data_IF_791479024878
#
_entry.id   IF_791479024878
#
_cell.length_a   1.000
_cell.length_b   1.000
_cell.length_c   1.000
_cell.angle_alpha   90.00
_cell.angle_beta   90.00
_cell.angle_gamma   90.00
#
_symmetry.space_group_name_H-M   'P 1'
#
loop_
_entity.id
_entity.type
_entity.pdbx_description
1 polymer ?
#
# COMPACT_ATOMS: atom_id res chain seq x y z
N UNK A 1 -20.12 31.84 19.27
CA UNK A 1 -19.71 32.00 18.19
C UNK A 1 -19.66 30.40 17.61
N UNK A 2 -20.36 29.69 16.69
CA UNK A 2 -19.70 28.23 16.59
C UNK A 2 -18.89 28.22 15.43
N UNK A 3 -17.71 26.95 15.86
CA UNK A 3 -16.84 27.38 15.31
C UNK A 3 -17.67 26.76 13.69
N UNK A 4 -16.81 27.77 12.49
CA UNK A 4 -17.49 26.95 11.48
C UNK A 4 -16.41 25.50 11.20
N UNK A 5 -17.55 24.86 10.07
CA UNK A 5 -16.88 23.35 9.97
C UNK A 5 -15.48 24.13 8.56
N UNK A 6 -13.95 23.32 8.75
CA UNK A 6 -13.16 23.83 8.43
C UNK A 6 -13.35 23.67 6.99
N UNK A 7 -12.40 24.31 6.34
CA UNK A 7 -12.61 24.40 4.72
C UNK A 7 -11.54 23.52 4.73
N UNK A 8 -11.69 22.53 3.88
CA UNK A 8 -10.66 21.05 3.18
C UNK A 8 -9.83 21.26 1.52
N UNK A 9 -8.92 21.40 1.28
CA UNK A 9 -8.80 21.07 -0.11
C UNK A 9 -8.12 19.80 -0.11
N UNK A 10 -8.79 19.07 -0.85
CA UNK A 10 -8.31 17.44 -1.66
C UNK A 10 -7.66 17.26 -2.84
N UNK A 11 -6.32 17.03 -2.54
CA UNK A 11 -5.15 16.99 -3.07
C UNK A 11 -5.05 15.38 -4.13
N UNK A 12 -5.82 15.16 -5.09
CA UNK A 12 -5.44 14.06 -5.70
C UNK A 12 -4.11 13.68 -6.80
N UNK A 13 -3.32 13.14 -6.25
CA UNK A 13 -2.20 13.19 -7.01
C UNK A 13 -1.20 11.72 -7.30
N UNK A 14 -0.56 11.66 -8.66
CA UNK A 14 -0.05 10.86 -8.70
C UNK A 14 -0.71 9.81 -10.32
N UNK A 15 -0.73 8.61 -10.60
CA UNK A 15 -1.19 7.87 -11.70
C UNK A 15 -2.18 7.31 -11.64
N UNK A 16 -3.77 7.42 -12.47
CA UNK A 16 -4.64 6.97 -12.23
C UNK A 16 -4.31 5.62 -12.61
N UNK A 17 -5.53 4.31 -12.38
CA UNK A 17 -5.12 3.14 -12.62
C UNK A 17 -6.54 2.53 -13.11
N UNK A 18 -6.54 1.48 -13.73
CA UNK A 18 -7.74 0.94 -14.17
C UNK A 18 -9.06 0.66 -13.17
N UNK A 19 -8.64 0.55 -12.12
CA UNK A 19 -9.79 1.30 -10.85
C UNK A 19 -10.16 2.82 -10.57
N UNK A 20 -11.00 3.30 -10.93
CA UNK A 20 -11.16 4.82 -10.96
C UNK A 20 -12.64 4.67 -9.73
N UNK A 21 -12.82 4.01 -9.04
CA UNK A 21 -13.77 3.74 -7.85
C UNK A 21 -13.80 5.60 -7.38
N UNK A 22 -12.23 5.70 -6.99
CA UNK A 22 -12.37 7.35 -6.26
C UNK A 22 -12.66 8.35 -6.96
N UNK A 23 -11.96 8.14 -8.48
CA UNK A 23 -12.92 9.38 -9.22
C UNK A 23 -14.31 9.41 -9.34
N UNK A 24 -14.76 8.27 -8.80
CA UNK A 24 -16.44 7.89 -9.04
C UNK A 24 -16.91 8.54 -8.09
N UNK A 25 -16.19 8.57 -6.69
CA UNK A 25 -16.80 9.00 -5.10
C UNK A 25 -16.43 10.19 -4.87
N UNK A 26 -15.18 10.82 -6.08
CA UNK A 26 -15.06 12.25 -5.88
C UNK A 26 -16.11 13.03 -6.93
N UNK A 27 -16.65 12.55 -7.86
CA UNK A 27 -18.17 13.08 -8.35
C UNK A 27 -19.25 13.25 -7.91
N UNK A 28 -19.12 12.18 -6.61
CA UNK A 28 -20.40 12.65 -5.85
C UNK A 28 -20.14 13.59 -4.21
N UNK A 29 -19.14 13.04 -4.17
CA UNK A 29 -18.72 14.26 -2.81
C UNK A 29 -18.29 15.56 -3.22
N UNK A 30 -19.44 16.07 -3.76
CA UNK A 30 -19.42 18.00 -3.48
C UNK A 30 -19.86 18.20 -2.34
N UNK A 31 -19.09 18.50 -0.95
CA UNK A 31 -19.56 18.95 -0.02
C UNK A 31 -18.98 21.18 -0.07
N UNK A 32 -20.16 21.60 0.36
CA UNK A 32 -20.35 22.98 0.98
C UNK A 32 -18.88 23.65 1.22
N UNK A 33 -17.78 23.43 1.33
CA UNK A 33 -16.62 23.46 2.03
C UNK A 33 -15.45 22.79 1.60
N UNK A 34 -15.13 22.16 0.22
CA UNK A 34 -14.56 20.85 -0.03
C UNK A 34 -13.99 21.28 -1.63
N UNK A 35 -12.71 21.63 -1.81
CA UNK A 35 -12.31 21.80 -3.10
C UNK A 35 -11.37 20.86 -3.32
N UNK A 36 -11.10 20.27 -4.78
CA UNK A 36 -10.91 19.27 -5.33
C UNK A 36 -9.99 20.09 -6.21
N UNK A 37 -8.60 19.42 -5.98
CA UNK A 37 -7.16 19.06 -6.93
C UNK A 37 -6.57 18.56 -7.79
N UNK A 38 -6.64 17.99 -9.00
CA UNK A 38 -6.10 17.14 -9.41
C UNK A 38 -4.33 17.00 -10.30
N UNK A 39 -3.57 16.46 -9.52
CA UNK A 39 -2.70 16.71 -10.87
C UNK A 39 -2.41 15.15 -11.15
N UNK A 40 -2.37 14.26 -12.17
CA UNK A 40 -1.85 13.34 -12.64
C UNK A 40 -1.12 13.40 -13.86
N UNK A 41 -0.40 11.80 -13.83
CA UNK A 41 -0.11 11.32 -15.37
C UNK A 41 -0.89 11.48 -16.33
N UNK A 42 -0.85 11.46 -17.80
CA UNK A 42 -1.72 11.31 -18.68
C UNK A 42 -1.56 10.11 -19.43
N UNK A 43 -1.43 8.81 -18.95
CA UNK A 43 -1.25 7.89 -19.19
C UNK A 43 -2.11 7.14 -17.93
N UNK A 44 -3.08 6.48 -18.31
CA UNK A 44 -3.27 5.40 -16.94
C UNK A 44 -2.38 4.31 -16.86
N UNK A 45 -1.93 4.27 -15.71
CA UNK A 45 -0.65 3.91 -15.08
C UNK A 45 -1.19 1.92 -14.94
N UNK A 46 -0.14 1.42 -15.71
CA UNK A 46 -0.09 -0.09 -15.10
C UNK A 46 0.66 -0.47 -14.07
N UNK A 47 0.34 -0.76 -13.04
CA UNK A 47 0.98 -1.11 -11.82
C UNK A 47 2.14 -2.35 -12.24
N UNK A 48 2.17 -2.47 -13.37
CA UNK A 48 3.22 -3.90 -13.82
C UNK A 48 3.78 -3.77 -15.20
N UNK A 49 4.76 -1.92 -14.59
CA UNK A 49 5.59 -1.68 -15.40
C UNK A 49 7.03 -2.33 -14.50
N UNK A 50 7.26 -3.59 -14.93
CA UNK A 50 8.21 -4.24 -14.30
C UNK A 50 7.46 -5.47 -13.73
N UNK A 51 8.59 -6.81 -13.30
CA UNK A 51 8.32 -7.36 -12.35
C UNK A 51 6.47 -7.39 -11.34
N UNK A 52 6.36 -8.33 -11.44
CA UNK A 52 5.33 -8.24 -10.38
C UNK A 52 5.25 -8.29 -8.76
N UNK A 53 5.53 -7.07 -7.82
CA UNK A 53 5.66 -7.51 -6.44
C UNK A 53 4.89 -8.15 -5.79
N UNK A 54 5.66 -8.68 -4.91
CA UNK A 54 4.82 -9.15 -3.17
C UNK A 54 3.37 -8.30 -3.05
N UNK A 55 3.65 -7.42 -2.59
CA UNK A 55 2.44 -6.30 -2.30
C UNK A 55 1.11 -6.07 -3.38
N UNK A 56 1.47 -6.37 -4.58
CA UNK A 56 0.77 -6.43 -6.25
C UNK A 56 -0.46 -7.01 -5.58
N UNK A 57 0.23 -8.40 -5.42
CA UNK A 57 -0.53 -9.76 -5.24
C UNK A 57 -1.07 -9.48 -3.87
N UNK A 58 -0.68 -9.18 -3.16
CA UNK A 58 -1.43 -9.32 -1.65
C UNK A 58 -2.58 -8.05 -2.17
N UNK A 59 -2.54 -7.18 -2.72
CA UNK A 59 -3.70 -5.94 -3.28
C UNK A 59 -4.61 -6.68 -4.12
N UNK A 60 -4.52 -7.58 -4.94
CA UNK A 60 -5.43 -8.51 -5.89
C UNK A 60 -6.33 -9.25 -5.51
N UNK A 61 -5.70 -10.83 -4.52
CA UNK A 61 -6.11 -11.66 -3.83
C UNK A 61 -6.38 -11.69 -2.26
N UNK A 62 -6.03 -10.38 -1.48
CA UNK A 62 -5.71 -10.04 -0.70
C UNK A 62 -4.45 -10.41 0.31
N UNK A 63 -4.40 -9.50 1.41
CA UNK A 63 -3.07 -9.33 2.51
C UNK A 63 -2.93 -10.87 2.86
N UNK A 64 -3.59 -11.68 3.34
CA UNK A 64 -3.57 -12.94 3.69
C UNK A 64 -3.16 -13.89 2.33
N UNK A 65 -3.09 -14.26 1.32
CA UNK A 65 -2.83 -14.61 0.11
C UNK A 65 -1.58 -13.66 -0.05
N UNK A 66 -1.51 -12.67 -0.81
CA UNK A 66 0.02 -12.15 -0.93
C UNK A 66 1.29 -12.62 0.36
N UNK A 67 0.66 -12.12 1.26
CA UNK A 67 1.91 -12.52 2.49
C UNK A 67 2.13 -13.79 2.80
N UNK A 68 1.40 -15.01 2.29
CA UNK A 68 1.75 -16.17 1.97
C UNK A 68 2.77 -17.00 1.29
N UNK A 69 2.68 -16.28 0.02
CA UNK A 69 3.52 -16.28 -1.01
C UNK A 69 5.11 -15.75 -0.40
N UNK A 70 6.27 -17.10 -0.73
CA UNK A 70 7.43 -16.78 -0.70
C UNK A 70 7.78 -15.91 -1.62
N UNK A 71 8.67 -14.78 -1.01
CA UNK A 71 9.45 -13.95 -2.11
C UNK A 71 10.33 -14.90 -3.26
N UNK A 72 10.79 -16.50 -3.08
CA UNK A 72 10.95 -16.73 -4.16
C UNK A 72 10.19 -17.27 -5.22
N UNK A 73 8.48 -17.09 -4.95
CA UNK A 73 7.57 -17.42 -5.78
C UNK A 73 7.59 -16.26 -6.98
N UNK A 74 7.41 -15.09 -6.21
CA UNK A 74 7.26 -13.24 -6.68
C UNK A 74 8.26 -13.12 -7.77
N UNK A 75 9.37 -12.95 -6.65
CA UNK A 75 10.40 -12.48 -7.83
C UNK A 75 11.42 -13.45 -8.92
N UNK A 76 10.58 -14.28 -9.43
CA UNK A 76 11.17 -15.61 -10.12
C UNK A 76 10.16 -16.44 -11.10
N UNK A 77 8.99 -15.20 -11.16
CA UNK A 77 8.03 -15.88 -12.16
C UNK A 77 7.53 -16.91 -12.03
N UNK A 78 7.50 -17.26 -11.04
CA UNK A 78 7.17 -18.91 -10.92
C UNK A 78 5.34 -18.97 -10.67
N UNK A 79 4.96 -18.04 -9.63
CA UNK A 79 3.44 -17.73 -9.42
C UNK A 79 3.13 -17.79 -11.17
N UNK A 80 3.50 -16.58 -11.77
CA UNK A 80 3.24 -16.21 -13.39
C UNK A 80 3.05 -17.75 -14.06
N UNK A 81 3.69 -19.03 -13.58
CA UNK A 81 3.64 -20.09 -14.60
C UNK A 81 2.98 -20.76 -14.36
N UNK A 82 2.28 -20.51 -12.55
CA UNK A 82 1.41 -21.29 -11.87
C UNK A 82 -0.27 -20.94 -12.25
N UNK A 83 -0.55 -19.66 -12.56
CA UNK A 83 -1.50 -19.04 -12.63
C UNK A 83 -1.14 -18.08 -14.14
N UNK A 84 -1.15 -18.25 -15.09
CA UNK A 84 -1.01 -17.07 -16.00
C UNK A 84 -2.08 -16.36 -16.25
N UNK A 85 -3.19 -16.66 -15.80
CA UNK A 85 -4.00 -16.32 -16.29
C UNK A 85 -4.49 -15.07 -15.10
N UNK A 86 -3.93 -15.06 -13.76
CA UNK A 86 -3.92 -14.11 -12.97
C UNK A 86 -3.00 -12.83 -12.74
N UNK A 87 -1.74 -13.44 -13.50
CA UNK A 87 -0.96 -12.26 -14.37
C UNK A 87 -1.35 -11.89 -15.70
N UNK A 88 -1.97 -12.17 -16.56
CA UNK A 88 -2.70 -11.73 -17.35
C UNK A 88 -3.52 -10.95 -16.73
N UNK A 89 -4.46 -10.79 -15.84
CA UNK A 89 -5.43 -9.97 -15.45
C UNK A 89 -4.79 -8.41 -15.01
N UNK A 90 -3.55 -8.89 -14.05
CA UNK A 90 -2.58 -7.85 -13.37
C UNK A 90 -1.80 -7.16 -14.54
N UNK A 91 -1.93 -7.86 -15.84
CA UNK A 91 -1.56 -7.23 -16.89
C UNK A 91 -2.43 -6.56 -17.79
N UNK A 92 -3.55 -7.19 -18.01
CA UNK A 92 -4.47 -6.20 -18.93
C UNK A 92 -4.83 -4.90 -17.77
N UNK A 93 -4.64 -5.07 -16.59
CA UNK A 93 -4.54 -3.86 -16.38
C UNK A 93 -3.42 -2.77 -16.71
N UNK A 94 -2.49 -3.35 -17.91
CA UNK A 94 -1.53 -2.84 -18.69
C UNK A 94 -2.38 -1.63 -19.66
N UNK A 95 -3.30 -0.98 -19.20
CA UNK A 95 -4.04 0.27 -20.16
C UNK A 95 -3.25 1.17 -20.58
N UNK A 96 -2.36 1.21 -22.26
CA UNK A 96 -1.92 2.31 -22.56
C UNK A 96 -3.06 3.32 -22.92
N UNK A 97 -4.11 3.22 -21.99
CA UNK A 97 -5.30 4.42 -22.17
C UNK A 97 -4.65 5.63 -21.70
N UNK A 98 -5.06 6.96 -22.72
CA UNK A 98 -4.99 7.91 -21.97
C UNK A 98 -6.34 8.54 -21.14
N UNK A 99 -5.97 8.91 -19.73
CA UNK A 99 -6.69 9.73 -18.54
C UNK A 99 -7.70 10.42 -19.87
N UNK A 100 -8.68 10.53 -19.04
CA UNK A 100 -9.90 11.54 -19.95
C UNK A 100 -10.11 12.49 -19.06
N UNK A 101 -9.58 13.26 -19.84
CA UNK A 101 -9.36 14.89 -19.36
C UNK A 101 -10.59 15.27 -19.30
N UNK A 102 -11.60 15.08 -19.86
CA UNK A 102 -13.01 15.53 -19.69
C UNK A 102 -14.14 15.15 -18.76
N UNK A 103 -13.67 13.91 -18.57
CA UNK A 103 -14.20 13.44 -16.75
C UNK A 103 -13.65 13.83 -15.89
N UNK A 104 -12.03 14.51 -15.50
CA UNK A 104 -11.95 15.01 -14.73
C UNK A 104 -12.09 16.40 -13.96
N UNK A 105 -12.01 17.26 -15.31
CA UNK A 105 -12.85 18.20 -15.63
C UNK A 105 -14.25 18.58 -15.26
N UNK A 106 -15.36 17.28 -14.99
CA UNK A 106 -16.38 17.57 -14.57
C UNK A 106 -16.45 17.05 -12.65
N UNK A 107 -15.37 17.06 -12.45
CA UNK A 107 -14.72 16.47 -10.91
C UNK A 107 -14.70 18.07 -10.70
N UNK A 108 -13.52 18.88 -11.08
CA UNK A 108 -13.15 20.17 -10.48
C UNK A 108 -12.64 20.95 -12.20
N UNK A 109 -12.77 22.16 -11.91
CA UNK A 109 -12.07 22.92 -12.75
C UNK A 109 -10.41 23.15 -12.81
N UNK A 110 -10.24 22.49 -11.53
CA UNK A 110 -8.25 22.58 -11.04
C UNK A 110 -7.94 21.20 -11.65
N UNK A 111 -7.59 21.05 -13.09
CA UNK A 111 -6.94 19.74 -13.22
C UNK A 111 -5.43 20.07 -13.96
N UNK A 112 -4.70 18.96 -14.36
CA UNK A 112 -3.03 19.40 -14.21
C UNK A 112 -2.97 17.65 -14.88
N UNK A 113 -2.99 17.95 -16.22
CA UNK A 113 -2.36 16.34 -16.66
C UNK A 113 -1.00 16.59 -17.34
N UNK A 114 -0.84 15.40 -17.20
CA UNK A 114 1.00 15.95 -18.08
C UNK A 114 1.39 14.31 -18.24
N UNK A 115 2.02 14.77 -19.40
CA UNK A 115 3.06 13.42 -20.10
C UNK A 115 4.33 12.88 -19.06
N UNK A 116 4.46 11.47 -18.75
CA UNK A 116 5.29 11.03 -17.72
C UNK A 116 6.58 11.22 -18.59
N UNK A 117 6.33 10.77 -20.36
CA UNK A 117 7.53 10.30 -20.61
C UNK A 117 8.33 11.70 -20.97
N UNK A 118 7.55 12.56 -21.32
CA UNK A 118 7.93 13.87 -21.62
C UNK A 118 8.88 14.47 -20.57
N UNK A 119 8.16 13.89 -19.42
CA UNK A 119 9.10 14.63 -18.02
C UNK A 119 10.04 13.77 -17.83
N UNK A 120 10.00 12.67 -17.72
CA UNK A 120 11.57 12.05 -18.03
C UNK A 120 12.63 12.69 -18.58
N UNK A 121 12.04 12.78 -20.13
CA UNK A 121 13.19 13.36 -21.35
C UNK A 121 13.46 14.53 -20.58
N UNK A 122 12.98 15.29 -19.77
CA UNK A 122 13.37 16.44 -19.85
C UNK A 122 14.63 16.20 -18.49
N UNK A 123 14.72 15.34 -17.43
CA UNK A 123 15.60 15.16 -16.60
C UNK A 123 16.44 14.12 -16.71
N UNK A 124 17.52 14.91 -16.18
CA UNK A 124 19.41 14.25 -16.48
C UNK A 124 18.90 12.72 -16.13
N UNK A 125 19.79 12.09 -17.00
CA UNK A 125 20.01 10.32 -17.09
C UNK A 125 20.04 9.69 -15.63
N UNK A 126 20.60 10.37 -14.85
CA UNK A 126 20.94 9.90 -13.32
C UNK A 126 19.33 9.80 -12.19
N UNK A 127 18.83 11.17 -13.09
CA UNK A 127 17.36 11.31 -12.62
C UNK A 127 15.89 9.96 -13.12
N UNK A 128 16.68 9.34 -14.04
CA UNK A 128 15.50 8.33 -15.02
C UNK A 128 15.45 7.31 -14.56
N UNK A 129 16.39 6.94 -13.53
CA UNK A 129 15.54 5.50 -12.43
C UNK A 129 14.41 5.71 -11.35
N UNK A 130 13.31 5.88 -11.99
CA UNK A 130 11.75 5.76 -11.34
C UNK A 130 11.48 5.81 -10.07
N UNK A 131 10.72 7.01 -10.15
CA UNK A 131 9.11 6.67 -9.20
C UNK A 131 9.47 8.18 -7.98
N UNK A 132 9.83 7.84 -7.12
CA UNK A 132 9.74 8.88 -5.97
C UNK A 132 9.86 10.63 -6.37
N UNK A 133 10.30 10.96 -7.28
CA UNK A 133 10.76 12.17 -7.71
C UNK A 133 8.98 12.95 -8.95
N UNK A 134 8.34 11.44 -8.93
CA UNK A 134 7.26 11.66 -9.60
C UNK A 134 6.11 11.66 -8.68
N UNK A 135 6.23 11.13 -7.48
CA UNK A 135 4.83 11.58 -6.51
C UNK A 135 4.87 12.34 -5.77
N UNK A 136 6.63 13.21 -5.87
CA UNK A 136 6.58 14.31 -4.73
C UNK A 136 6.01 15.88 -6.24
N UNK A 137 6.29 15.24 -7.03
CA UNK A 137 6.51 16.47 -8.18
C UNK A 137 4.41 16.52 -8.50
N UNK A 138 4.09 15.33 -8.02
CA UNK A 138 2.80 15.72 -8.22
C UNK A 138 1.63 16.61 -7.35
N UNK A 139 2.20 15.75 -6.15
CA UNK A 139 2.39 16.44 -4.72
C UNK A 139 2.14 17.98 -4.88
N UNK A 140 3.46 18.55 -5.35
CA UNK A 140 3.44 19.82 -4.95
C UNK A 140 2.56 20.52 -6.47
N UNK A 141 2.60 19.72 -7.66
CA UNK A 141 1.57 20.45 -8.79
C UNK A 141 0.44 20.69 -8.32
N UNK A 142 -0.52 19.98 -7.20
CA UNK A 142 -1.82 19.78 -7.07
C UNK A 142 -1.79 20.93 -6.18
N UNK A 143 -0.82 20.72 -5.17
CA UNK A 143 -0.52 21.66 -4.10
C UNK A 143 -0.47 23.12 -4.81
N UNK A 144 0.02 23.66 -5.81
CA UNK A 144 0.17 24.49 -6.62
C UNK A 144 -1.10 24.94 -7.32
N UNK A 145 -1.75 24.22 -7.63
CA UNK A 145 -3.44 24.43 -7.78
C UNK A 145 -3.92 25.07 -7.08
N UNK A 146 -3.83 24.35 -5.69
CA UNK A 146 -4.66 25.11 -4.28
C UNK A 146 -4.34 26.43 -3.83
N UNK A 147 -2.86 26.74 -4.06
CA UNK A 147 -2.09 27.95 -3.99
C UNK A 147 -2.89 29.03 -5.13
N UNK A 148 -3.30 28.76 -6.10
CA UNK A 148 -3.36 29.90 -7.01
C UNK A 148 -4.80 29.89 -6.55
N UNK A 149 -6.01 28.78 -6.47
CA UNK A 149 -7.22 29.06 -5.85
C UNK A 149 -7.33 29.84 -4.75
N UNK A 150 -6.01 29.51 -3.73
CA UNK A 150 -6.22 29.83 -2.66
C UNK A 150 -6.08 31.95 -2.72
N UNK A 151 -5.11 32.35 -3.79
CA UNK A 151 -4.99 33.84 -3.92
C UNK A 151 -5.94 34.19 -5.19
N UNK A 152 -6.66 33.42 -5.65
CA UNK A 152 -7.79 34.06 -6.40
C UNK A 152 -9.09 34.25 -5.50
N UNK A 153 -9.43 33.43 -4.42
CA UNK A 153 -10.46 33.31 -3.54
C UNK A 153 -9.98 34.40 -2.21
N UNK A 154 -8.67 34.67 -1.84
CA UNK A 154 -8.18 35.36 -0.51
C UNK A 154 -8.77 34.89 0.51
N UNK A 155 -8.97 33.27 0.10
CA UNK A 155 -8.91 32.68 1.45
C UNK A 155 -8.35 31.20 1.03
N UNK A 156 -7.54 30.64 2.85
CA UNK A 156 -6.64 29.51 2.81
C UNK A 156 -7.50 28.42 3.07
N UNK A 157 -7.14 27.45 2.76
CA UNK A 157 -7.96 26.16 3.39
C UNK A 157 -6.83 25.78 4.50
N UNK A 158 -7.99 25.52 5.28
CA UNK A 158 -7.68 24.73 6.93
C UNK A 158 -7.04 23.21 7.11
N UNK A 159 -7.54 22.57 6.17
CA UNK A 159 -7.07 21.29 5.98
C UNK A 159 -6.82 20.79 4.70
N UNK A 160 -5.70 19.84 4.31
CA UNK A 160 -4.94 19.22 2.98
C UNK A 160 -5.21 18.07 3.14
N UNK A 161 -5.70 17.36 2.35
CA UNK A 161 -5.50 15.94 2.27
C UNK A 161 -5.29 15.69 0.69
N UNK A 162 -4.02 15.32 1.04
CA UNK A 162 -3.43 14.50 -0.21
C UNK A 162 -3.99 12.76 -0.58
N UNK A 163 -4.45 12.42 -1.32
CA UNK A 163 -5.22 11.15 -2.15
C UNK A 163 -4.43 10.49 -3.26
N UNK A 164 -4.17 9.53 -3.23
CA UNK A 164 -3.80 8.74 -4.47
C UNK A 164 -5.35 8.35 -5.58
N UNK A 165 -5.37 8.88 -6.63
CA UNK A 165 -6.44 8.28 -7.13
C UNK A 165 -6.73 7.20 -7.59
N UNK A 166 -5.34 6.27 -7.22
CA UNK A 166 -5.75 4.49 -7.21
C UNK A 166 -6.70 4.11 -5.88
N UNK A 167 -7.24 4.58 -5.05
CA UNK A 167 -7.49 4.12 -3.86
C UNK A 167 -9.17 3.84 -4.31
N UNK A 168 -9.65 2.73 -3.49
CA UNK A 168 -11.06 2.12 -3.37
C UNK A 168 -12.12 3.05 -3.07
N UNK A 169 -12.00 3.87 -2.29
CA UNK A 169 -12.79 5.05 -1.52
C UNK A 169 -12.03 5.75 -1.23
N UNK A 170 -12.50 6.92 -0.80
CA UNK A 170 -11.98 8.25 -0.05
C UNK A 170 -12.72 8.19 1.39
N UNK A 171 -10.53 7.99 1.61
CA UNK A 171 -10.73 8.48 3.15
C UNK A 171 -11.59 8.95 3.71
N UNK A 172 -11.77 8.51 5.63
CA UNK A 172 -12.92 9.20 6.02
C UNK A 172 -11.73 10.37 7.17
N UNK A 173 -11.99 11.60 6.17
CA UNK A 173 -11.36 12.82 7.01
C UNK A 173 -11.72 13.16 8.06
N UNK A 174 -11.18 13.34 8.93
CA UNK A 174 -11.35 14.16 10.24
C UNK A 174 -11.92 15.06 10.42
N UNK A 175 -13.34 15.66 10.87
CA UNK A 175 -13.86 16.94 10.88
C UNK A 175 -12.95 17.98 11.79
N UNK A 176 -12.71 17.37 12.78
CA UNK A 176 -11.74 18.30 14.09
C UNK A 176 -10.60 18.24 13.66
N UNK A 177 -9.84 18.89 13.98
CA UNK A 177 -8.13 18.79 13.46
C UNK A 177 -7.19 19.54 14.24
N UNK A 178 -6.57 19.18 14.97
CA UNK A 178 -5.36 19.64 15.83
C UNK A 178 -4.47 19.81 14.56
N UNK A 179 -3.61 21.20 14.72
CA UNK A 179 -2.34 21.61 13.78
C UNK A 179 -1.38 20.82 14.20
N UNK A 180 -1.35 19.99 15.24
CA UNK A 180 -0.31 18.86 16.14
C UNK A 180 -0.09 17.31 15.40
N UNK A 181 -1.91 17.51 14.82
CA UNK A 181 -1.75 16.22 14.19
C UNK A 181 -1.44 15.87 12.53
N UNK A 182 -1.49 14.52 12.38
CA UNK A 182 -1.40 14.47 10.97
C UNK A 182 -1.88 12.49 10.50
N UNK A 183 -2.77 12.84 9.81
CA UNK A 183 -3.65 11.66 9.50
C UNK A 183 -2.70 10.50 7.79
N UNK A 184 -2.43 8.99 8.28
CA UNK A 184 -2.25 8.42 7.42
C UNK A 184 -2.62 6.90 7.13
N UNK A 185 -2.52 6.41 6.13
CA UNK A 185 -2.54 5.37 5.53
C UNK A 185 -2.32 3.95 6.65
N UNK A 186 -0.95 4.51 6.69
CA UNK A 186 -0.38 3.71 7.80
C UNK A 186 0.82 3.88 8.72
N UNK A 187 1.34 3.73 9.54
CA UNK A 187 2.53 3.89 10.54
C UNK A 187 3.44 2.78 10.93
N UNK A 188 4.39 2.86 10.80
CA UNK A 188 5.09 1.64 11.47
C UNK A 188 6.77 2.09 12.50
N UNK A 189 6.79 1.91 13.58
CA UNK A 189 7.78 2.10 14.60
C UNK A 189 8.70 1.09 14.57
N UNK A 190 9.68 1.04 14.25
CA UNK A 190 10.85 -0.11 14.29
C UNK A 190 11.75 0.06 15.32
N UNK A 191 12.44 -0.92 15.79
CA UNK A 191 12.96 -1.39 16.93
C UNK A 191 14.27 -0.46 17.49
N UNK A 192 15.03 -0.08 16.44
CA UNK A 192 15.28 1.81 16.52
C UNK A 192 15.12 2.90 16.95
N UNK A 193 13.68 3.23 16.96
CA UNK A 193 13.10 3.84 17.16
C UNK A 193 12.91 5.00 15.35
N UNK A 194 13.41 4.20 14.32
CA UNK A 194 12.97 4.26 13.15
C UNK A 194 11.58 4.89 12.74
N UNK A 195 10.93 6.09 12.23
CA UNK A 195 9.70 5.57 11.86
C UNK A 195 8.93 5.44 10.85
N UNK A 196 8.12 4.70 10.28
CA UNK A 196 8.19 4.77 8.74
C UNK A 196 6.51 5.11 8.77
N UNK A 197 6.56 6.31 8.09
CA UNK A 197 4.89 6.49 7.46
C UNK A 197 4.59 6.02 6.43
N UNK A 198 3.19 5.79 5.89
CA UNK A 198 2.12 5.26 4.29
C UNK A 198 2.34 7.19 3.52
N UNK A 199 2.68 6.71 2.12
CA UNK A 199 2.26 8.27 1.45
C UNK A 199 0.95 8.09 0.58
N UNK A 200 0.20 7.04 0.84
CA UNK A 200 -1.09 7.02 -0.14
C UNK A 200 -2.53 7.81 0.35
N UNK A 201 -2.35 8.24 1.70
CA UNK A 201 -3.49 9.30 2.30
C UNK A 201 -2.23 10.08 3.45
N UNK A 202 -2.49 11.40 2.88
CA UNK A 202 -2.06 12.12 3.83
C UNK A 202 -2.98 13.58 4.61
N UNK A 203 -3.42 13.44 5.38
CA UNK A 203 -4.55 14.74 6.02
C UNK A 203 -3.81 15.66 6.94
N UNK A 204 -3.31 17.08 6.68
CA UNK A 204 -2.73 17.85 7.67
C UNK A 204 -3.23 19.02 7.49
N UNK A 205 -3.27 19.60 8.69
CA UNK A 205 -3.43 21.44 8.64
C UNK A 205 -2.40 21.57 7.51
N UNK A 206 -3.09 23.25 6.68
CA UNK A 206 -2.53 23.36 5.89
C UNK A 206 -1.22 23.92 5.47
N UNK A 207 -0.69 24.23 6.71
CA UNK A 207 1.22 24.88 7.04
C UNK A 207 1.64 23.75 7.18
N UNK A 208 1.41 22.58 7.85
CA UNK A 208 2.01 20.99 8.11
C UNK A 208 1.92 20.49 7.03
N UNK A 209 0.95 20.47 6.08
CA UNK A 209 0.93 19.82 4.51
C UNK A 209 2.24 20.43 3.53
N UNK A 210 2.39 21.85 4.31
CA UNK A 210 3.41 22.86 3.04
C UNK A 210 4.88 22.44 3.83
N UNK A 211 4.64 22.39 4.79
CA UNK A 211 6.09 22.04 5.43
C UNK A 211 6.65 20.75 5.13
N UNK A 212 5.49 19.71 4.92
CA UNK A 212 6.25 18.44 4.36
C UNK A 212 6.42 18.80 3.27
N UNK A 213 5.81 19.03 2.27
CA UNK A 213 6.23 18.89 0.65
C UNK A 213 7.43 19.82 0.18
N UNK A 214 7.96 20.35 1.45
CA UNK A 214 9.30 20.73 1.22
C UNK A 214 10.14 20.63 2.10
N UNK A 215 9.95 19.58 3.40
CA UNK A 215 10.90 18.37 3.95
C UNK A 215 11.13 17.84 2.81
N UNK A 216 10.09 17.31 2.14
CA UNK A 216 10.33 16.22 0.99
C UNK A 216 11.39 16.49 -0.59
N UNK A 217 10.73 17.76 -0.60
CA UNK A 217 11.79 18.51 -1.62
C UNK A 217 13.50 18.46 -1.27
N UNK A 218 13.67 19.04 -0.19
CA UNK A 218 15.09 19.16 0.43
C UNK A 218 15.40 17.08 -0.08
N UNK A 219 15.22 16.51 0.82
CA UNK A 219 15.55 15.29 1.23
C UNK A 219 15.18 13.88 0.10
N UNK A 220 14.89 14.32 -0.80
CA UNK A 220 14.29 13.41 -2.12
C UNK A 220 15.09 13.48 -3.53
N UNK A 221 16.21 14.76 -3.20
CA UNK A 221 17.16 14.73 -4.37
C UNK A 221 18.53 13.80 -4.10
N UNK A 222 18.82 13.60 -2.41
CA UNK A 222 19.67 13.00 -2.17
C UNK A 222 19.45 11.71 -1.73
N UNK A 223 18.50 10.68 -1.64
CA UNK A 223 17.35 9.87 -0.95
C UNK A 223 16.95 8.33 -2.17
N UNK A 224 17.61 7.12 -1.93
CA UNK A 224 16.94 6.25 -2.76
C UNK A 224 15.19 6.06 -2.99
N UNK A 225 14.33 5.63 -3.07
CA UNK A 225 13.18 4.84 -3.51
C UNK A 225 12.49 4.56 -1.91
N UNK A 226 13.59 3.72 -1.42
CA UNK A 226 13.24 2.99 -0.21
C UNK A 226 12.69 3.81 1.22
N UNK A 227 13.35 4.85 1.11
CA UNK A 227 13.42 6.06 2.28
C UNK A 227 12.02 7.13 2.10
N UNK A 228 11.35 7.17 0.94
CA UNK A 228 10.23 8.29 1.81
C UNK A 228 9.22 8.47 2.55
N UNK A 229 8.84 6.90 3.34
CA UNK A 229 8.45 6.69 4.19
C UNK A 229 9.20 7.15 5.46
N UNK A 230 10.31 6.50 5.79
CA UNK A 230 11.28 7.22 6.35
C UNK A 230 11.33 8.77 6.49
N UNK A 231 11.61 9.59 5.01
CA UNK A 231 11.60 11.12 4.94
C UNK A 231 10.25 11.45 5.76
N UNK A 232 9.32 10.71 5.75
CA UNK A 232 7.53 11.25 6.50
C UNK A 232 7.90 11.44 8.03
N UNK A 233 8.20 9.67 8.25
CA UNK A 233 8.57 9.65 9.69
C UNK A 233 9.54 10.80 10.31
N UNK A 234 10.38 11.05 9.52
CA UNK A 234 11.99 12.14 10.01
C UNK A 234 10.92 13.25 10.08
N UNK A 235 9.88 13.70 9.39
CA UNK A 235 9.55 14.79 9.45
C UNK A 235 8.16 15.15 10.85
N UNK A 236 7.82 14.03 10.93
CA UNK A 236 6.63 13.94 11.70
C UNK A 236 7.36 13.93 13.18
N UNK A 237 8.75 13.31 13.29
CA UNK A 237 8.69 12.93 14.30
C UNK A 237 9.95 14.69 14.76
N UNK A 238 10.52 14.97 13.73
CA UNK A 238 11.50 16.73 13.92
C UNK A 238 10.22 17.48 14.31
N UNK A 239 8.97 17.15 14.05
CA UNK A 239 7.44 18.46 14.22
C UNK A 239 7.16 18.12 15.47
N UNK A 240 7.21 17.02 16.25
CA UNK A 240 6.43 16.33 17.09
C UNK A 240 5.10 16.44 16.77
N UNK A 241 4.94 15.43 15.54
CA UNK A 241 3.34 15.86 15.33
C UNK A 241 2.83 14.24 15.82
N UNK A 242 1.43 14.71 16.40
CA UNK A 242 0.47 13.30 16.83
C UNK A 242 0.37 12.57 15.70
N UNK A 243 1.10 11.21 15.23
CA UNK A 243 0.32 10.58 13.71
C UNK A 243 -0.50 9.57 14.14
N UNK A 244 -1.53 9.54 13.45
CA UNK A 244 -2.82 9.01 13.41
C UNK A 244 -2.75 7.83 11.77
N UNK A 245 -3.04 6.43 12.24
CA UNK A 245 -3.24 5.78 10.87
C UNK A 245 -4.67 6.06 10.63
N UNK A 246 -5.01 6.04 9.51
CA UNK A 246 -6.27 6.01 8.75
C UNK A 246 -6.86 4.79 7.82
N UNK A 247 -7.83 4.32 7.59
CA UNK A 247 -7.64 3.26 6.84
C UNK A 247 -8.23 4.13 5.41
N UNK A 248 -7.07 3.42 4.43
CA UNK A 248 -7.02 3.48 3.23
C UNK A 248 -7.16 2.71 1.89
N UNK A 249 -7.65 1.86 1.68
CA UNK A 249 -6.76 0.67 0.72
C UNK A 249 -7.22 1.15 -0.84
N UNK A 250 -6.00 0.65 -1.27
CA UNK A 250 -5.32 1.11 -3.14
C UNK A 250 -6.31 0.18 -3.56
N UNK A 251 -7.01 0.33 -4.69
CA UNK A 251 -7.72 -0.67 -5.62
C UNK A 251 -6.72 -1.13 -6.33
N UNK A 252 -6.28 -2.53 -6.24
CA UNK A 252 -6.49 -3.22 -7.57
C UNK A 252 -7.96 -4.07 -8.15
N UNK A 253 -8.35 -4.07 -9.06
CA UNK A 253 -9.05 -4.82 -9.28
C UNK A 253 -9.30 -6.46 -8.95
N UNK A 254 -10.32 -6.88 -7.78
CA UNK A 254 -9.69 -8.06 -7.24
C UNK A 254 -10.06 -9.36 -8.25
N UNK A 255 -8.95 -10.16 -8.47
CA UNK A 255 -9.12 -11.28 -8.79
C UNK A 255 -10.02 -12.26 -8.24
N UNK A 256 -10.99 -12.56 -8.69
CA UNK A 256 -11.79 -13.77 -8.26
C UNK A 256 -10.91 -14.90 -7.34
N UNK A 257 -10.77 -14.50 -5.66
CA UNK A 257 -10.01 -15.25 -4.78
C UNK A 257 -9.87 -16.93 -5.03
N UNK A 258 -11.90 -17.44 -5.31
CA UNK A 258 -11.72 -18.41 -5.42
C UNK A 258 -11.35 -19.43 -6.91
N UNK A 259 -11.08 -18.10 -7.91
CA UNK A 259 -10.23 -18.88 -9.02
C UNK A 259 -9.37 -19.24 -8.89
N UNK A 260 -8.46 -18.19 -7.78
CA UNK A 260 -7.14 -18.33 -7.68
C UNK A 260 -6.42 -19.45 -7.06
N UNK A 261 -7.16 -19.68 -5.91
CA UNK A 261 -7.21 -20.50 -4.91
C UNK A 261 -7.74 -22.10 -5.85
N UNK A 262 -8.70 -22.18 -6.61
CA UNK A 262 -9.10 -23.32 -7.22
C UNK A 262 -8.19 -23.59 -8.77
N UNK A 263 -7.32 -22.57 -8.87
CA UNK A 263 -5.89 -22.57 -9.67
C UNK A 263 -5.03 -23.20 -9.27
N UNK A 264 -4.60 -22.69 -7.69
CA UNK A 264 -3.58 -23.55 -7.17
C UNK A 264 -3.80 -24.97 -6.78
N UNK A 265 -5.16 -25.03 -6.23
CA UNK A 265 -5.49 -26.71 -5.81
C UNK A 265 -5.80 -27.66 -6.95
N UNK A 266 -6.05 -27.44 -7.82
CA UNK A 266 -5.90 -28.26 -9.27
C UNK A 266 -4.74 -28.37 -9.58
N UNK A 267 -3.55 -27.55 -9.39
CA UNK A 267 -1.92 -27.80 -9.68
C UNK A 267 -1.48 -28.87 -8.73
N UNK A 268 -1.71 -28.02 -7.13
CA UNK A 268 -1.35 -28.86 -6.80
C UNK A 268 -1.53 -30.46 -6.50
N UNK A 269 -3.05 -30.58 -6.87
CA UNK A 269 -3.21 -32.26 -7.15
C UNK A 269 -2.67 -32.95 -8.55
N UNK A 270 -2.34 -31.71 -9.87
CA UNK A 270 -1.79 -32.30 -10.64
C UNK A 270 -0.55 -32.57 -11.02
N UNK A 271 0.70 -31.97 -10.17
CA UNK A 271 1.82 -32.22 -9.97
C UNK A 271 2.42 -32.05 -8.69
N UNK A 272 2.95 -33.51 -8.27
CA UNK A 272 4.05 -33.85 -7.69
C UNK A 272 4.24 -33.34 -6.37
N UNK A 273 3.80 -34.23 -4.76
CA UNK A 273 4.11 -33.52 -3.78
C UNK A 273 5.62 -33.01 -3.13
N UNK A 274 6.49 -32.63 -3.73
CA UNK A 274 7.58 -32.15 -3.42
C UNK A 274 7.83 -30.71 -4.40
N UNK A 275 8.54 -29.66 -3.16
CA UNK A 275 9.29 -28.53 -3.53
C UNK A 275 8.52 -27.22 -2.93
N UNK A 276 9.43 -25.89 -3.29
CA UNK A 276 8.50 -24.92 -3.25
C UNK A 276 7.37 -24.38 -3.25
N UNK A 277 6.68 -25.30 -4.36
CA UNK A 277 4.86 -24.79 -4.73
C UNK A 277 4.30 -25.70 -3.63
N UNK A 278 4.47 -26.84 -3.14
CA UNK A 278 3.79 -27.54 -2.39
C UNK A 278 3.92 -26.77 -0.72
N UNK A 279 5.24 -26.32 -1.06
CA UNK A 279 4.87 -25.66 1.10
C UNK A 279 4.19 -24.50 0.39
N UNK A 280 3.98 -23.90 -0.31
CA UNK A 280 3.14 -22.62 -0.92
C UNK A 280 1.83 -22.88 -0.66
N UNK A 281 1.69 -23.98 -1.00
CA UNK A 281 0.09 -24.13 -1.35
C UNK A 281 -0.15 -24.74 0.16
N UNK A 282 0.02 -25.49 0.86
CA UNK A 282 0.09 -25.87 1.98
C UNK A 282 -0.01 -24.72 2.86
N UNK A 283 0.82 -23.28 3.02
CA UNK A 283 0.64 -22.42 4.33
C UNK A 283 -0.35 -21.84 3.65
N UNK A 284 -1.18 -21.40 2.46
CA UNK A 284 -1.94 -21.26 2.12
C UNK A 284 -3.46 -21.81 2.70
N UNK A 285 -3.44 -22.68 1.98
CA UNK A 285 -4.62 -23.77 2.66
C UNK A 285 -4.88 -23.55 4.40
N UNK A 286 -3.45 -23.96 5.08
CA UNK A 286 -3.55 -23.39 6.26
C UNK A 286 -4.23 -22.11 7.09
N UNK A 287 -3.73 -20.84 6.28
CA UNK A 287 -3.91 -19.59 6.40
C UNK A 287 -5.23 -19.63 6.52
N UNK A 288 -6.06 -19.99 5.58
CA UNK A 288 -7.16 -20.10 5.42
C UNK A 288 -7.95 -20.37 6.20
N UNK A 289 -7.67 -21.81 6.41
CA UNK A 289 -8.37 -22.56 7.41
C UNK A 289 -8.25 -21.65 9.27
N UNK A 290 -7.45 -21.15 9.25
CA UNK A 290 -7.33 -20.42 10.68
C UNK A 290 -8.04 -19.24 10.37
N UNK A 291 -7.94 -18.12 9.03
CA UNK A 291 -9.15 -17.11 9.17
C UNK A 291 -10.19 -17.77 9.45
N UNK A 292 -11.01 -18.94 9.29
CA UNK A 292 -12.26 -19.21 9.39
C UNK A 292 -12.36 -20.50 10.79
N UNK A 293 -11.63 -20.05 11.48
CA UNK A 293 -11.18 -21.15 12.57
C UNK A 293 -11.60 -22.24 12.80
N UNK A 294 -10.92 -23.23 11.88
CA UNK A 294 -10.64 -24.59 11.31
C UNK A 294 -9.18 -25.12 11.80
N UNK A 295 -9.18 -25.56 12.97
CA UNK A 295 -7.53 -25.73 13.25
C UNK A 295 -7.59 -27.26 12.75
N UNK A 296 -8.24 -27.83 12.65
CA UNK A 296 -7.91 -29.43 11.98
C UNK A 296 -7.23 -29.55 10.59
N UNK A 297 -7.79 -28.49 9.45
CA UNK A 297 -7.84 -28.53 8.42
C UNK A 297 -6.49 -27.19 8.15
N UNK A 298 -6.25 -26.74 8.59
CA UNK A 298 -5.27 -26.17 9.25
C UNK A 298 -3.75 -26.76 9.24
N UNK A 299 -3.93 -27.56 10.15
CA UNK A 299 -3.06 -29.06 10.48
C UNK A 299 -3.39 -29.90 9.43
N UNK A 300 -3.88 -30.39 8.60
CA UNK A 300 -3.65 -30.93 7.57
C UNK A 300 -2.82 -30.43 6.69
N UNK A 301 -3.40 -29.43 6.25
CA UNK A 301 -2.38 -28.34 5.06
C UNK A 301 -0.75 -28.61 5.49
N UNK A 302 -0.89 -28.25 6.69
CA UNK A 302 0.27 -27.75 7.00
C UNK A 302 1.40 -28.96 6.93
N UNK A 303 0.79 -30.66 7.22
CA UNK A 303 0.89 -31.82 7.05
C UNK A 303 1.58 -32.31 5.61
N UNK A 304 1.06 -31.48 4.49
CA UNK A 304 1.69 -32.06 2.96
C UNK A 304 2.39 -30.81 2.56
N UNK A 305 3.00 -29.97 3.47
CA UNK A 305 4.37 -29.54 3.31
C UNK A 305 5.36 -30.35 2.99
N UNK A 306 6.30 -30.24 1.96
CA UNK A 306 7.61 -30.71 2.02
C UNK A 306 8.80 -30.57 2.29
N UNK A 307 8.69 -28.81 3.20
CA UNK A 307 9.65 -28.53 3.91
C UNK A 307 9.13 -28.13 5.03
N UNK A 308 8.76 -28.59 6.51
CA UNK A 308 8.46 -27.62 7.41
C UNK A 308 9.16 -26.57 7.79
N UNK A 309 10.69 -25.97 7.54
CA UNK A 309 11.65 -24.99 7.76
C UNK A 309 11.49 -23.59 7.00
N UNK A 310 10.53 -24.02 6.17
CA UNK A 310 10.53 -22.59 4.76
C UNK A 310 9.72 -21.52 5.57
N UNK A 311 9.91 -20.72 5.49
CA UNK A 311 9.46 -19.58 6.04
C UNK A 311 8.20 -19.01 5.78
N UNK A 312 7.15 -19.57 4.45
CA UNK A 312 5.57 -19.32 4.96
C UNK A 312 5.08 -20.71 5.64
N UNK A 313 5.84 -21.48 5.62
CA UNK A 313 5.27 -23.21 6.50
C UNK A 313 5.40 -22.45 8.04
N UNK A 314 6.56 -22.41 8.67
CA UNK A 314 7.08 -21.43 9.78
C UNK A 314 5.72 -20.36 10.97
N UNK A 315 5.79 -19.61 9.38
CA UNK A 315 4.45 -18.21 9.72
C UNK A 315 3.25 -19.21 10.00
N UNK A 316 2.75 -20.12 9.43
CA UNK A 316 1.63 -20.51 9.48
C UNK A 316 1.51 -21.74 10.74
N UNK A 317 2.55 -22.05 10.94
CA UNK A 317 2.68 -23.57 12.15
C UNK A 317 3.01 -21.96 13.07
N UNK A 318 3.25 -20.90 13.04
CA UNK A 318 3.41 -20.07 14.12
C UNK A 318 2.10 -19.50 14.69
N UNK A 319 1.66 -19.12 13.57
CA UNK A 319 -0.49 -18.39 14.23
C UNK A 319 -1.07 -20.00 14.19
N UNK A 320 -1.00 -20.65 13.68
CA UNK A 320 -1.53 -22.45 14.63
C UNK A 320 -1.23 -22.25 15.66
N UNK A 321 0.35 -22.21 16.43
CA UNK A 321 0.29 -22.19 17.59
C UNK A 321 -0.32 -21.46 18.60
N UNK A 322 -0.24 -20.57 18.15
CA UNK A 322 -0.79 -18.68 19.01
C UNK A 322 -2.41 -19.69 18.65
N UNK A 323 -3.00 -19.93 17.86
CA UNK A 323 -4.49 -20.02 18.04
C UNK A 323 -4.70 -21.28 18.57
N UNK A 324 -4.27 -22.00 19.05
CA UNK A 324 -3.77 -22.92 19.90
C UNK A 324 -3.97 -22.47 21.51
N UNK A 325 -3.08 -21.50 21.66
CA UNK A 325 -2.20 -21.41 23.52
C UNK A 325 -1.21 -21.73 23.13
N UNK A 326 -0.38 -22.31 21.99
CA UNK A 326 1.18 -22.77 22.27
C UNK A 326 1.84 -21.52 22.50
N UNK A 327 2.03 -20.62 23.41
CA UNK A 327 2.55 -19.22 23.00
C UNK A 327 4.34 -19.61 22.95
N UNK A 328 4.63 -20.28 23.81
CA UNK A 328 6.06 -20.46 23.41
C UNK A 328 6.47 -21.48 22.40
N UNK A 329 6.11 -22.37 21.40
CA UNK A 329 5.98 -22.74 20.27
C UNK A 329 5.80 -21.83 19.29
N UNK A 330 4.80 -20.60 19.30
CA UNK A 330 4.97 -19.85 18.33
C UNK A 330 6.04 -18.72 18.52
N UNK A 331 7.26 -18.01 19.93
CA UNK A 331 8.29 -17.87 20.22
C UNK A 331 9.22 -18.33 19.49
N UNK A 332 9.23 -19.79 19.77
CA UNK A 332 10.75 -20.24 18.76
C UNK A 332 10.36 -20.10 17.85
N UNK A 333 9.37 -20.24 17.10
CA UNK A 333 9.29 -20.02 15.42
C UNK A 333 9.23 -19.14 14.85
N UNK A 334 9.03 -17.79 15.65
CA UNK A 334 9.45 -16.35 15.76
C UNK A 334 10.77 -16.09 15.59
N UNK A 335 11.96 -16.73 16.12
CA UNK A 335 12.85 -16.46 16.58
C UNK A 335 13.82 -17.39 15.73
N UNK A 336 13.50 -18.61 14.66
CA UNK A 336 13.61 -19.30 13.80
C UNK A 336 13.25 -18.19 12.82
N UNK A 337 12.14 -17.37 12.09
CA UNK A 337 11.64 -16.77 11.04
C UNK A 337 13.13 -15.21 11.19
N UNK A 338 13.23 -14.71 12.40
CA UNK A 338 14.13 -13.99 13.23
C UNK A 338 15.86 -14.38 12.17
N UNK A 339 16.22 -15.09 12.50
CA UNK A 339 17.46 -16.37 11.95
C UNK A 339 17.03 -16.38 10.27
N UNK A 340 16.44 -16.53 10.03
CA UNK A 340 16.17 -16.19 8.47
C UNK A 340 16.32 -15.12 7.84
N UNK A 341 15.43 -14.38 8.07
CA UNK A 341 15.19 -12.72 7.92
C UNK A 341 16.53 -12.11 7.67
N UNK A 342 17.36 -12.22 8.48
CA UNK A 342 19.17 -11.85 8.52
C UNK A 342 19.89 -12.16 7.65
N UNK A 343 19.13 -13.16 6.80
CA UNK A 343 19.89 -14.08 5.55
C UNK A 343 19.19 -13.31 4.51
N UNK A 344 18.13 -12.74 4.26
CA UNK A 344 17.19 -12.42 3.73
C UNK A 344 16.53 -10.95 3.45
N UNK A 345 16.89 -10.13 3.03
CA UNK A 345 15.84 -8.49 3.10
C UNK A 345 14.86 -8.56 3.33
N UNK A 346 14.04 -8.46 4.62
CA UNK A 346 12.41 -9.35 4.82
C UNK A 346 11.77 -8.35 5.04
N UNK A 347 11.62 -7.44 4.68
CA UNK A 347 11.09 -6.36 4.66
C UNK A 347 9.17 -7.08 4.03
N UNK A 348 9.72 -8.10 3.39
CA UNK A 348 8.08 -8.29 2.14
C UNK A 348 7.15 -9.42 3.62
N UNK A 349 7.68 -9.99 4.77
CA UNK A 349 7.02 -10.83 5.28
C UNK A 349 6.34 -10.23 6.29
N UNK A 350 5.76 -9.15 6.42
CA UNK A 350 5.60 -7.36 6.79
C UNK A 350 3.92 -8.21 7.71
N UNK A 351 3.09 -8.90 7.64
CA UNK A 351 1.68 -8.54 8.46
C UNK A 351 1.57 -9.47 8.95
N UNK A 352 1.83 -10.78 8.93
CA UNK A 352 1.22 -11.96 10.19
C UNK A 352 2.29 -11.64 10.73
N UNK A 353 4.16 -11.65 10.34
CA UNK A 353 4.59 -11.53 11.54
C UNK A 353 4.66 -10.64 12.49
N UNK A 354 4.23 -9.39 12.02
CA UNK A 354 3.79 -8.32 12.67
C UNK A 354 2.69 -8.93 13.85
N UNK A 355 1.77 -9.37 13.32
CA UNK A 355 0.53 -9.80 13.73
C UNK A 355 0.82 -10.67 15.32
N UNK A 356 1.82 -11.80 14.80
CA UNK A 356 2.61 -12.77 15.85
C UNK A 356 3.36 -11.75 16.79
N UNK A 357 4.24 -11.03 16.51
CA UNK A 357 5.21 -10.26 17.56
C UNK A 357 4.04 -9.15 18.71
N UNK A 358 3.14 -9.19 17.70
CA UNK A 358 2.08 -8.10 18.58
C UNK A 358 1.04 -8.75 19.39
N UNK A 359 0.72 -10.15 19.13
CA UNK A 359 0.17 -11.39 19.71
C UNK A 359 0.88 -12.23 21.00
N UNK A 360 2.29 -11.81 20.88
CA UNK A 360 3.18 -12.20 21.64
C UNK A 360 3.57 -11.06 22.51
N UNK A 361 3.53 -10.11 22.48
CA UNK A 361 3.50 -8.78 22.84
C UNK A 361 2.43 -8.27 23.81
N UNK A 362 1.23 -8.54 23.45
CA UNK A 362 0.08 -8.04 24.15
C UNK A 362 -0.13 -9.45 25.43
N UNK A 363 0.59 -10.19 25.26
CA UNK A 363 0.19 -11.29 26.31
C UNK A 363 1.07 -11.44 27.33
N UNK A 364 1.55 -10.34 27.69
CA UNK A 364 2.49 -9.92 29.09
C UNK A 364 1.21 -8.83 29.63
N UNK A 365 0.62 -9.31 30.13
CA UNK A 365 -0.26 -8.29 31.50
C UNK A 365 -1.05 -9.49 32.36
#
# INVERSE_FOLDING_TARGET
MTAGNPSLAICVTGEIRANQTLLDALEEAVLDQTEIFISVWGTVGSKVEGWVAPRQVSRSLGFDIGDALPTSLIGFGEIEKLIPEFFDHIRMTLTSQNVDADRLKNITPYVDIEDRRLFVETLPQWAHQYTMRFIHYKMARAFNLMKCAEQESKNKFDIVARIRPDLCELPCIPTQFDRSEIYLDWLLEEGDGTLMAGDNVIVAHRDVMEDLIEHMRHNMFEKERHHVHEIIGEFILGRKLNAHAIKAEIGVDPWPRDAFLSAIGKRYDANTSCGPTANFVAAIQANICLDNDDLAGAKEALTKASNADEPPILLSRGRLALAEGRKSDAEEIMAQLDAYGAKINMDDYCYYGRQMRAALDNTNI
#
